data_IF_340310838535
#
_entry.id   IF_340310838535
#
_cell.length_a   1.000
_cell.length_b   1.000
_cell.length_c   1.000
_cell.angle_alpha   90.00
_cell.angle_beta   90.00
_cell.angle_gamma   90.00
#
_symmetry.space_group_name_H-M   'P 1'
#
loop_
_entity.id
_entity.type
_entity.pdbx_description
1 polymer ?
#
# COMPACT_ATOMS: atom_id res chain seq x y z
N UNK A 1 21.50 -14.76 -37.63
CA UNK A 1 21.45 -15.94 -38.26
C UNK A 1 20.99 -16.74 -36.92
N UNK A 2 19.67 -17.60 -37.00
CA UNK A 2 19.45 -18.62 -36.22
C UNK A 2 19.93 -18.98 -34.66
N UNK A 3 18.84 -19.28 -33.89
CA UNK A 3 17.49 -20.06 -33.31
C UNK A 3 16.92 -20.19 -32.42
N UNK A 4 15.98 -20.52 -32.09
CA UNK A 4 14.93 -20.37 -30.83
C UNK A 4 15.15 -21.78 -30.79
N UNK A 5 15.29 -22.10 -29.08
CA UNK A 5 15.06 -23.51 -28.23
C UNK A 5 14.33 -23.15 -27.08
N UNK A 6 12.88 -22.75 -26.58
CA UNK A 6 12.39 -24.22 -26.16
C UNK A 6 12.44 -25.49 -25.76
N UNK A 7 12.21 -25.18 -24.25
CA UNK A 7 12.18 -26.76 -24.04
C UNK A 7 10.60 -26.45 -22.52
N UNK A 8 9.88 -27.30 -23.24
CA UNK A 8 8.53 -27.69 -21.69
C UNK A 8 9.27 -28.35 -20.89
N UNK A 9 8.59 -28.33 -19.81
CA UNK A 9 8.92 -29.43 -18.63
C UNK A 9 7.21 -29.22 -18.29
N UNK A 10 6.77 -30.45 -18.02
CA UNK A 10 5.25 -30.97 -17.71
C UNK A 10 5.51 -31.20 -16.42
N UNK A 11 4.90 -31.00 -15.35
CA UNK A 11 4.48 -31.85 -14.26
C UNK A 11 3.19 -32.22 -14.39
N UNK A 12 2.49 -33.57 -14.46
CA UNK A 12 1.72 -34.42 -14.22
C UNK A 12 1.59 -34.12 -13.17
N UNK A 13 -0.27 -33.97 -12.73
CA UNK A 13 -0.66 -34.70 -11.30
C UNK A 13 -1.78 -35.28 -11.74
N UNK A 14 -1.80 -36.20 -11.11
CA UNK A 14 -3.27 -37.47 -11.73
C UNK A 14 -4.40 -36.98 -10.99
N UNK A 15 -5.63 -36.99 -11.78
CA UNK A 15 -6.62 -36.98 -10.87
C UNK A 15 -7.49 -37.84 -11.66
N UNK A 16 -8.40 -38.71 -10.69
CA UNK A 16 -8.98 -40.27 -10.90
C UNK A 16 -10.11 -39.86 -11.84
N UNK A 17 -10.48 -40.59 -13.04
CA UNK A 17 -10.96 -41.01 -13.81
C UNK A 17 -12.59 -41.58 -13.29
N UNK A 18 -13.98 -41.32 -13.39
CA UNK A 18 -14.74 -42.01 -13.87
C UNK A 18 -16.17 -40.47 -14.31
N UNK A 19 -16.61 -40.99 -15.16
CA UNK A 19 -17.92 -40.06 -15.18
C UNK A 19 -18.62 -39.77 -16.77
N UNK A 20 -18.65 -40.36 -17.93
CA UNK A 20 -19.14 -40.27 -18.88
C UNK A 20 -19.60 -39.12 -19.50
N UNK A 21 -18.97 -38.80 -20.48
CA UNK A 21 -19.59 -38.14 -21.83
C UNK A 21 -20.06 -36.61 -21.97
N UNK A 22 -19.28 -36.13 -21.52
CA UNK A 22 -19.33 -34.90 -22.82
C UNK A 22 -17.86 -34.28 -23.22
N UNK A 23 -17.48 -33.74 -24.77
CA UNK A 23 -16.33 -33.50 -25.21
C UNK A 23 -16.01 -32.20 -24.23
N UNK A 24 -15.42 -31.80 -23.46
CA UNK A 24 -15.62 -30.95 -22.78
C UNK A 24 -14.35 -29.75 -23.86
N UNK A 25 -15.31 -28.61 -24.14
CA UNK A 25 -14.81 -27.67 -24.68
C UNK A 25 -13.59 -26.74 -23.74
N UNK A 26 -12.28 -27.43 -24.36
CA UNK A 26 -11.37 -25.91 -24.00
C UNK A 26 -11.71 -24.93 -24.03
N UNK A 27 -11.97 -24.23 -22.79
CA UNK A 27 -11.98 -23.06 -22.77
C UNK A 27 -11.45 -22.31 -23.35
N UNK A 28 -11.63 -21.96 -24.50
CA UNK A 28 -10.99 -20.97 -25.57
C UNK A 28 -10.46 -19.81 -24.77
N UNK A 29 -9.13 -19.37 -25.28
CA UNK A 29 -8.29 -18.47 -24.33
C UNK A 29 -9.39 -17.22 -24.81
N UNK A 30 -9.11 -16.32 -24.21
CA UNK A 30 -10.06 -15.30 -24.30
C UNK A 30 -9.25 -14.38 -25.87
N UNK A 31 -10.21 -14.36 -26.73
CA UNK A 31 -9.87 -14.38 -28.48
C UNK A 31 -10.11 -13.11 -28.60
N UNK A 32 -10.79 -12.11 -27.40
CA UNK A 32 -10.90 -10.75 -27.56
C UNK A 32 -10.05 -9.61 -27.02
N UNK A 33 -9.12 -9.39 -27.70
CA UNK A 33 -8.09 -8.33 -27.06
C UNK A 33 -9.01 -7.40 -25.75
N UNK A 34 -10.23 -6.88 -26.27
CA UNK A 34 -11.17 -6.27 -25.22
C UNK A 34 -10.99 -7.09 -23.72
N UNK A 35 -10.88 -7.87 -23.69
CA UNK A 35 -11.26 -9.22 -22.43
C UNK A 35 -10.04 -9.07 -21.38
N UNK A 36 -8.70 -9.13 -22.60
CA UNK A 36 -7.44 -8.97 -21.90
C UNK A 36 -7.01 -7.79 -21.51
N UNK A 37 -7.79 -6.73 -21.92
CA UNK A 37 -7.06 -5.29 -21.55
C UNK A 37 -7.91 -5.03 -20.14
N UNK A 38 -9.46 -5.45 -19.83
CA UNK A 38 -10.06 -5.36 -18.67
C UNK A 38 -9.37 -6.19 -17.70
N UNK A 39 -8.67 -7.11 -17.61
CA UNK A 39 -8.37 -8.18 -17.08
C UNK A 39 -6.45 -7.80 -16.21
N UNK A 40 -6.27 -6.75 -17.12
CA UNK A 40 -4.91 -6.40 -16.52
C UNK A 40 -5.15 -4.87 -15.97
N UNK A 41 -6.29 -4.15 -16.58
CA UNK A 41 -6.20 -2.96 -15.83
C UNK A 41 -6.78 -3.16 -14.27
N UNK A 42 -7.66 -4.09 -14.09
CA UNK A 42 -8.41 -4.88 -13.14
C UNK A 42 -7.06 -4.78 -11.90
N UNK A 43 -5.90 -5.54 -12.15
CA UNK A 43 -5.00 -6.23 -11.81
C UNK A 43 -3.92 -5.22 -11.68
N UNK A 44 -4.01 -4.12 -12.22
CA UNK A 44 -3.21 -3.06 -12.35
C UNK A 44 -3.54 -2.27 -10.58
N UNK A 45 -4.56 -1.88 -11.02
CA UNK A 45 -5.53 -1.17 -9.78
C UNK A 45 -5.70 -2.01 -8.38
N UNK A 46 -6.08 -3.15 -8.94
CA UNK A 46 -5.50 -3.86 -7.32
C UNK A 46 -4.23 -4.13 -6.81
N UNK A 47 -3.11 -3.72 -7.39
CA UNK A 47 -1.73 -3.91 -6.88
C UNK A 47 -1.72 -1.96 -6.12
N UNK A 48 -1.86 -1.26 -6.85
CA UNK A 48 -2.12 0.12 -6.87
C UNK A 48 -2.57 0.01 -5.11
N UNK A 49 -3.60 -0.40 -5.19
CA UNK A 49 -4.76 -0.03 -3.81
C UNK A 49 -4.22 -0.47 -2.48
N UNK A 50 -3.41 -1.86 -2.88
CA UNK A 50 -2.60 -3.05 -2.25
C UNK A 50 -1.26 -2.00 -1.48
N UNK A 51 -0.49 -1.39 -2.57
CA UNK A 51 0.36 -0.78 -2.27
C UNK A 51 0.51 0.34 -1.68
N UNK A 52 -1.43 1.07 -1.81
CA UNK A 52 -1.80 2.87 -1.41
C UNK A 52 -2.23 1.83 0.47
N UNK A 53 -2.67 0.79 0.54
CA UNK A 53 -3.02 1.19 1.99
C UNK A 53 -2.05 0.10 2.73
N UNK A 54 -0.70 -0.55 1.71
CA UNK A 54 0.35 -1.29 2.77
C UNK A 54 1.22 0.55 3.57
N UNK A 55 1.59 1.04 2.48
CA UNK A 55 1.89 2.70 2.84
C UNK A 55 1.36 3.41 4.08
N UNK A 56 -0.23 3.66 3.95
CA UNK A 56 -1.11 4.17 4.85
C UNK A 56 -0.79 3.17 6.02
N UNK A 57 -0.91 1.99 6.04
CA UNK A 57 -0.15 1.29 7.68
C UNK A 57 0.90 1.23 8.00
N UNK A 58 1.89 1.64 7.04
CA UNK A 58 3.13 2.07 7.72
C UNK A 58 3.36 3.20 8.59
N UNK A 59 2.71 4.32 7.83
CA UNK A 59 2.72 5.27 8.07
C UNK A 59 1.88 5.83 9.82
N UNK A 60 0.42 5.18 9.74
CA UNK A 60 -0.53 4.70 11.23
C UNK A 60 0.37 4.03 12.20
N UNK A 61 1.11 3.23 11.84
CA UNK A 61 1.94 2.56 12.80
C UNK A 61 3.54 3.23 13.58
N UNK A 62 3.56 4.43 13.04
CA UNK A 62 5.09 4.87 13.40
C UNK A 62 5.09 5.34 14.63
N UNK A 63 5.65 4.89 15.45
CA UNK A 63 6.15 5.41 17.27
C UNK A 63 5.58 6.81 16.93
N UNK A 64 4.82 7.41 18.56
CA UNK A 64 4.00 8.97 18.60
C UNK A 64 5.15 9.19 19.57
N UNK A 65 5.62 10.49 19.44
CA UNK A 65 5.60 10.95 21.00
C UNK A 65 4.69 11.23 22.09
N UNK A 66 3.66 11.38 21.73
CA UNK A 66 2.49 11.85 22.04
C UNK A 66 1.04 10.45 22.17
N UNK A 67 1.87 9.16 21.95
CA UNK A 67 0.78 8.72 21.82
C UNK A 67 1.97 7.05 21.89
N UNK A 68 1.38 5.91 21.57
CA UNK A 68 2.07 4.39 21.19
C UNK A 68 2.34 4.56 19.69
N UNK A 69 1.33 5.20 18.73
CA UNK A 69 1.94 5.26 17.63
C UNK A 69 0.99 6.61 16.82
N UNK A 70 1.11 7.13 15.55
CA UNK A 70 0.26 8.35 14.79
C UNK A 70 -0.93 7.81 14.92
N UNK A 71 -1.58 6.70 15.09
CA UNK A 71 -2.41 6.87 14.32
C UNK A 71 -3.48 6.45 15.99
N UNK A 72 -2.94 6.14 16.71
CA UNK A 72 -3.52 6.36 18.36
C UNK A 72 -3.63 8.17 19.04
N UNK A 73 -2.67 8.57 18.24
CA UNK A 73 -2.60 10.01 18.57
C UNK A 73 -3.78 10.53 17.64
N UNK A 74 -3.68 10.62 16.97
CA UNK A 74 -4.64 11.28 15.96
C UNK A 74 -6.30 10.97 15.82
N UNK A 75 -6.26 9.93 15.86
CA UNK A 75 -7.85 8.58 16.49
C UNK A 75 -7.83 9.34 17.80
N UNK A 76 -7.16 9.64 18.65
CA UNK A 76 -7.72 10.12 20.06
C UNK A 76 -8.37 11.82 19.34
N UNK A 77 -7.60 12.69 19.13
CA UNK A 77 -7.88 13.73 18.23
C UNK A 77 -9.32 14.34 17.96
N UNK A 78 -9.69 12.98 17.05
CA UNK A 78 -10.67 12.74 16.17
C UNK A 78 -12.18 12.22 17.03
N UNK A 79 -11.62 11.94 18.32
CA UNK A 79 -12.59 11.25 18.79
C UNK A 79 -12.88 12.85 19.92
N UNK A 80 -12.30 13.91 20.14
CA UNK A 80 -13.00 15.05 20.82
C UNK A 80 -14.24 15.47 20.44
N UNK A 81 -15.08 15.92 20.84
CA UNK A 81 -16.53 16.46 21.26
C UNK A 81 -16.37 17.35 19.94
N UNK A 82 -16.68 17.30 18.49
CA UNK A 82 -16.97 19.22 17.72
C UNK A 82 -15.54 18.68 16.90
N UNK A 83 -15.02 17.88 16.73
CA UNK A 83 -14.19 17.18 15.70
C UNK A 83 -14.65 16.24 14.52
N UNK A 84 -14.38 16.52 13.38
CA UNK A 84 -14.44 15.29 12.05
C UNK A 84 -13.01 15.31 11.74
N UNK A 85 -13.42 13.29 11.54
CA UNK A 85 -12.29 12.90 10.86
C UNK A 85 -12.05 13.02 9.44
N UNK A 86 -11.57 13.67 8.72
CA UNK A 86 -11.66 13.19 7.03
C UNK A 86 -10.49 11.93 6.19
N UNK A 87 -10.69 11.44 7.24
CA UNK A 87 -9.90 10.34 6.63
C UNK A 87 -8.48 10.11 6.37
N UNK A 88 -7.70 9.13 5.99
CA UNK A 88 -6.50 8.67 5.33
C UNK A 88 -6.57 9.26 4.19
N UNK A 89 -5.49 9.77 3.17
CA UNK A 89 -5.22 9.69 2.15
C UNK A 89 -4.15 9.39 1.52
N UNK A 90 -4.01 8.35 0.45
CA UNK A 90 -2.60 8.25 0.14
C UNK A 90 -2.53 8.28 -1.56
N UNK A 91 -1.34 9.61 -2.08
CA UNK A 91 -1.31 10.06 -3.48
C UNK A 91 0.11 9.45 -3.49
N UNK A 92 0.13 9.15 -5.28
CA UNK A 92 1.10 8.38 -5.56
C UNK A 92 1.75 9.58 -6.27
N UNK A 93 3.04 9.93 -5.74
CA UNK A 93 3.97 11.21 -6.59
C UNK A 93 5.37 10.46 -7.07
N UNK A 94 6.35 11.38 -7.72
CA UNK A 94 7.47 10.83 -8.29
C UNK A 94 8.21 10.23 -7.53
N UNK A 95 8.55 10.16 -6.57
CA UNK A 95 9.22 9.63 -5.37
C UNK A 95 8.48 8.40 -4.52
N UNK A 96 7.41 8.44 -5.05
CA UNK A 96 6.87 7.31 -3.84
C UNK A 96 5.46 7.73 -3.34
N UNK A 97 4.77 8.17 -2.47
CA UNK A 97 3.44 8.14 -1.86
C UNK A 97 3.68 9.28 -1.16
N UNK A 98 2.87 10.25 -1.26
CA UNK A 98 2.15 11.01 -0.07
C UNK A 98 1.13 10.51 0.49
N UNK A 99 1.39 10.58 2.47
CA UNK A 99 0.47 10.25 3.63
C UNK A 99 -0.19 11.26 4.28
N UNK A 100 -1.39 11.81 3.86
CA UNK A 100 -2.01 12.90 4.40
C UNK A 100 -3.19 12.02 5.17
N UNK A 101 -3.25 12.95 6.53
CA UNK A 101 -4.38 12.72 7.60
C UNK A 101 -5.25 13.96 8.05
N UNK A 102 -6.21 14.09 7.92
CA UNK A 102 -7.08 15.52 8.06
C UNK A 102 -8.19 15.41 9.56
N UNK A 103 -8.22 16.49 10.28
CA UNK A 103 -9.15 16.48 11.56
C UNK A 103 -9.61 18.17 10.82
N UNK A 104 -10.66 18.30 11.02
CA UNK A 104 -11.59 19.15 10.82
C UNK A 104 -11.97 19.58 12.15
N UNK A 105 -11.90 20.44 13.03
CA UNK A 105 -12.08 21.04 14.37
C UNK A 105 -13.04 22.71 14.10
N UNK A 106 -14.55 22.75 14.67
CA UNK A 106 -15.18 23.81 13.91
C UNK A 106 -14.86 24.37 12.83
N UNK A 107 -14.15 25.78 12.49
CA UNK A 107 -13.80 26.12 11.38
C UNK A 107 -12.56 25.79 10.59
N UNK A 108 -11.75 24.97 11.72
CA UNK A 108 -10.30 24.52 11.80
C UNK A 108 -9.86 23.46 10.56
N UNK A 109 -8.71 22.85 9.73
CA UNK A 109 -8.63 21.63 9.45
C UNK A 109 -6.65 21.62 9.90
N UNK A 110 -6.92 20.43 10.66
CA UNK A 110 -5.48 20.22 11.27
C UNK A 110 -4.88 18.98 10.15
N UNK A 111 -4.24 19.04 8.75
CA UNK A 111 -3.66 18.40 8.47
C UNK A 111 -2.07 17.83 8.57
N UNK A 112 -1.74 16.94 8.57
CA UNK A 112 -0.71 15.85 8.78
C UNK A 112 -0.29 15.44 7.56
N UNK A 113 1.26 15.55 7.47
CA UNK A 113 1.35 14.95 5.77
C UNK A 113 3.20 14.24 6.28
N UNK A 114 3.23 13.23 5.33
CA UNK A 114 4.34 12.35 5.18
C UNK A 114 4.45 11.93 3.84
N UNK A 115 6.09 11.91 3.72
CA UNK A 115 6.20 12.02 2.07
C UNK A 115 7.32 9.69 3.13
N UNK A 116 6.44 9.23 2.22
CA UNK A 116 6.99 7.98 1.72
C UNK A 116 7.88 7.56 0.69
N UNK A 117 9.25 7.38 0.75
CA UNK A 117 10.02 6.88 -0.43
C UNK A 117 9.81 6.16 -1.17
N UNK A 118 10.29 5.88 -2.74
CA UNK A 118 10.47 4.33 -2.78
C UNK A 118 11.28 3.56 -2.46
N UNK A 119 12.03 3.77 -1.61
CA UNK A 119 13.43 3.07 -0.52
C UNK A 119 12.36 2.56 0.47
N UNK A 120 11.27 3.26 0.84
CA UNK A 120 10.23 3.16 2.31
C UNK A 120 10.67 3.66 3.03
N UNK A 121 11.53 5.01 3.56
CA UNK A 121 11.39 6.26 4.06
C UNK A 121 10.61 7.02 4.47
N UNK A 122 10.23 6.91 5.70
CA UNK A 122 9.35 7.75 5.81
C UNK A 122 9.57 9.40 6.72
N UNK A 123 9.13 10.46 5.64
CA UNK A 123 9.94 11.65 6.46
C UNK A 123 8.16 12.85 6.40
N UNK A 124 8.30 13.18 7.56
CA UNK A 124 7.47 14.01 7.78
C UNK A 124 7.67 15.94 7.10
N UNK A 125 6.35 15.84 6.58
CA UNK A 125 6.31 17.11 5.46
C UNK A 125 5.83 18.18 5.75
N UNK A 126 5.72 18.14 7.61
CA UNK A 126 5.25 19.62 8.18
C UNK A 126 5.33 19.37 9.54
N UNK A 127 5.02 20.96 10.30
CA UNK A 127 5.44 20.49 11.29
C UNK A 127 4.82 19.89 12.26
N UNK A 128 3.10 19.79 12.33
CA UNK A 128 2.32 18.89 13.01
C UNK A 128 2.75 17.68 12.82
N UNK A 129 3.22 17.03 11.49
CA UNK A 129 3.63 15.53 11.76
C UNK A 129 4.71 14.99 12.47
N UNK A 130 5.76 16.45 12.15
CA UNK A 130 7.19 16.12 12.81
C UNK A 130 7.08 16.07 14.58
N UNK A 131 6.41 17.16 14.52
CA UNK A 131 5.84 17.21 16.03
C UNK A 131 5.29 15.81 16.83
N UNK A 132 4.46 15.24 16.11
CA UNK A 132 3.52 14.09 16.78
C UNK A 132 4.98 13.09 16.60
N UNK A 133 5.46 12.89 15.65
CA UNK A 133 6.31 11.67 14.99
C UNK A 133 7.71 11.57 16.02
N UNK A 134 7.49 10.40 16.55
CA UNK A 134 9.02 10.15 17.35
C UNK A 134 10.34 9.70 16.81
N UNK A 135 11.17 10.56 16.54
CA UNK A 135 12.61 9.99 15.55
C UNK A 135 13.22 8.65 16.40
N UNK A 136 13.54 8.06 15.41
CA UNK A 136 14.50 6.67 15.80
C UNK A 136 14.99 7.79 16.86
N UNK A 137 15.58 6.92 17.88
CA UNK A 137 17.02 7.79 18.66
C UNK A 137 17.93 7.37 17.84
N UNK A 138 18.83 7.94 17.87
CA UNK A 138 20.26 7.77 17.30
C UNK A 138 21.02 6.86 17.67
N UNK A 139 21.24 5.96 16.91
CA UNK A 139 21.65 4.47 17.08
C UNK A 139 23.12 5.25 18.27
N UNK A 140 23.99 4.99 18.82
CA UNK A 140 25.25 5.40 19.70
C UNK A 140 26.46 4.96 18.49
N UNK A 141 26.92 6.49 17.95
CA UNK A 141 28.24 5.58 17.55
C UNK A 141 28.98 4.75 18.31
N UNK A 142 29.37 3.57 17.85
CA UNK A 142 30.25 2.87 18.74
C UNK A 142 31.78 3.51 18.46
N UNK A 143 32.11 4.63 19.83
CA UNK A 143 33.40 4.93 20.53
C UNK A 143 34.20 3.93 20.14
N UNK A 144 34.48 3.87 19.05
CA UNK A 144 35.98 3.26 18.80
C UNK A 144 37.16 3.80 19.76
N UNK A 145 37.38 3.29 20.66
CA UNK A 145 38.69 3.69 21.26
C UNK A 145 39.89 2.60 20.75
#
# INVERSE_FOLDING_TARGET
MKTIFSFLLTLFILIPSHGSGEPAKNPLAPTDPAELRGTQQATANAIEMNEKYLVEQRVMSLPSRHAKTVDLYISKMASIPGASDLGWQVQKVEDGYEVIREIQKGLKVFSFKWSVSSSGEITPLNKRAEDITKRPDPVPEKSTN
#
